data_IF_748704295439
#
_entry.id   IF_748704295439
#
_cell.length_a   1.000
_cell.length_b   1.000
_cell.length_c   1.000
_cell.angle_alpha   90.00
_cell.angle_beta   90.00
_cell.angle_gamma   90.00
#
_symmetry.space_group_name_H-M   'P 1'
#
loop_
_entity.id
_entity.type
_entity.pdbx_description
1 polymer ?
#
# COMPACT_ATOMS: atom_id res chain seq x y z
N UNK A 1 -5.64 14.27 0.75
CA UNK A 1 -6.48 13.22 0.08
C UNK A 1 -6.84 13.51 -1.14
N UNK A 2 -6.53 12.87 -2.26
CA UNK A 2 -7.44 13.45 -3.42
C UNK A 2 -8.92 13.11 -3.82
N UNK A 3 -9.00 12.15 -3.11
CA UNK A 3 -10.54 11.20 -3.42
C UNK A 3 -11.52 12.39 -2.57
N UNK A 4 -11.16 12.59 -1.18
CA UNK A 4 -11.78 13.65 -0.20
C UNK A 4 -11.88 14.75 -0.60
N UNK A 5 -11.07 15.70 -1.63
CA UNK A 5 -11.05 16.51 -1.92
C UNK A 5 -12.00 17.12 -3.44
N UNK A 6 -11.59 16.12 -4.02
CA UNK A 6 -12.37 16.41 -5.20
C UNK A 6 -12.88 15.41 -5.56
N UNK A 7 -13.69 14.02 -5.00
CA UNK A 7 -14.97 13.11 -4.76
C UNK A 7 -14.28 12.23 -6.28
N UNK A 8 -13.57 12.11 -7.08
CA UNK A 8 -13.59 11.81 -8.20
C UNK A 8 -13.33 10.25 -8.00
N UNK A 9 -14.08 9.48 -8.56
CA UNK A 9 -14.10 7.97 -8.18
C UNK A 9 -12.66 7.21 -8.68
N UNK A 10 -11.82 8.24 -10.03
CA UNK A 10 -10.09 7.42 -10.41
C UNK A 10 -9.45 8.06 -9.11
N UNK A 11 -9.73 8.62 -8.24
CA UNK A 11 -8.74 8.86 -6.77
C UNK A 11 -8.83 7.40 -6.50
N UNK A 12 -10.41 6.69 -6.28
CA UNK A 12 -10.61 5.75 -5.30
C UNK A 12 -10.16 4.67 -6.08
N UNK A 13 -10.50 4.31 -7.51
CA UNK A 13 -9.36 3.74 -8.10
C UNK A 13 -8.12 3.73 -7.58
N UNK A 14 -6.77 4.99 -7.83
CA UNK A 14 -5.57 4.37 -7.62
C UNK A 14 -5.35 4.34 -6.45
N UNK A 15 -5.86 4.33 -5.91
CA UNK A 15 -6.02 3.65 -4.27
C UNK A 15 -6.04 2.19 -3.95
N UNK A 16 -6.98 1.64 -4.74
CA UNK A 16 -7.38 0.31 -4.11
C UNK A 16 -6.19 -0.14 -5.24
N UNK A 17 -6.28 0.65 -6.50
CA UNK A 17 -4.32 -0.17 -6.75
C UNK A 17 -3.08 -0.29 -6.21
N UNK A 18 -3.02 1.10 -5.56
CA UNK A 18 -1.93 1.01 -4.93
C UNK A 18 -1.99 -0.13 -3.63
N UNK A 19 -2.98 -0.09 -2.71
CA UNK A 19 -2.86 -0.80 -1.74
C UNK A 19 -2.76 -2.66 -2.24
N UNK A 20 -3.48 -2.86 -3.46
CA UNK A 20 -3.28 -4.00 -4.32
C UNK A 20 -1.74 -4.44 -4.34
N UNK A 21 -0.95 -3.60 -5.25
CA UNK A 21 0.84 -3.53 -5.41
C UNK A 21 1.23 -3.85 -3.77
N UNK A 22 1.09 -3.01 -2.90
CA UNK A 22 1.55 -2.93 -1.58
C UNK A 22 1.30 -4.50 -1.36
N UNK A 23 0.33 -5.15 -1.38
CA UNK A 23 -0.42 -6.03 -0.25
C UNK A 23 0.37 -7.51 -1.67
N UNK A 24 0.37 -7.31 -2.51
CA UNK A 24 0.63 -8.53 -3.98
C UNK A 24 2.13 -8.35 -4.51
N UNK A 25 3.11 -7.47 -4.06
CA UNK A 25 4.09 -7.33 -4.48
C UNK A 25 5.40 -7.13 -3.63
N UNK A 26 4.57 -5.48 -2.60
CA UNK A 26 5.55 -5.51 -1.86
C UNK A 26 6.08 -6.91 -0.52
N UNK A 27 4.70 -7.01 -0.11
CA UNK A 27 4.45 -7.95 1.07
C UNK A 27 5.14 -9.73 0.92
N UNK A 28 6.46 -9.58 1.52
CA UNK A 28 6.50 -11.42 1.65
C UNK A 28 5.68 -12.31 2.81
N UNK A 29 4.89 -13.19 1.79
CA UNK A 29 4.09 -14.30 2.72
C UNK A 29 4.35 -14.86 3.48
N UNK A 30 5.77 -15.21 3.42
CA UNK A 30 6.58 -16.29 4.44
C UNK A 30 6.85 -15.37 5.76
N UNK A 31 7.38 -14.66 5.84
CA UNK A 31 7.89 -13.47 7.01
C UNK A 31 6.73 -12.35 7.32
N UNK A 32 6.19 -11.83 6.54
CA UNK A 32 4.84 -10.69 6.78
C UNK A 32 5.78 -9.48 6.87
N UNK A 33 7.21 -9.11 6.00
CA UNK A 33 7.54 -7.92 5.74
C UNK A 33 7.33 -7.08 4.46
N UNK A 34 8.15 -6.53 4.04
CA UNK A 34 7.48 -5.68 2.78
C UNK A 34 9.00 -5.33 2.28
N UNK A 35 9.20 -5.93 1.07
CA UNK A 35 10.41 -5.37 0.10
C UNK A 35 10.70 -3.85 0.25
N UNK A 36 11.68 -3.50 0.24
CA UNK A 36 11.80 -1.73 0.10
C UNK A 36 12.27 -1.52 -1.14
N UNK A 37 13.01 -2.12 -2.02
CA UNK A 37 12.90 -1.63 -3.33
C UNK A 37 12.62 -2.54 -4.40
N UNK A 38 11.40 -2.49 -5.15
CA UNK A 38 11.05 -3.50 -6.17
C UNK A 38 11.56 -1.97 -7.48
N UNK A 39 12.59 -2.92 -8.49
CA UNK A 39 12.61 -2.28 -10.16
C UNK A 39 12.27 -3.82 -10.88
N UNK A 40 11.11 -2.97 -11.87
CA UNK A 40 10.65 -3.32 -13.01
C UNK A 40 10.31 -4.91 -12.63
N UNK A 41 9.36 -4.68 -11.39
CA UNK A 41 9.00 -6.11 -10.72
C UNK A 41 9.93 -7.11 -10.22
N UNK A 42 10.71 -6.70 -10.03
CA UNK A 42 12.05 -7.23 -9.31
C UNK A 42 12.42 -7.12 -8.05
N UNK A 43 12.14 -7.37 -6.88
CA UNK A 43 12.83 -7.14 -5.82
C UNK A 43 14.17 -7.19 -5.49
N UNK A 44 14.70 -6.18 -5.27
CA UNK A 44 16.13 -5.58 -5.82
C UNK A 44 16.68 -5.20 -3.97
N UNK A 45 15.71 -4.76 -3.35
CA UNK A 45 16.30 -4.67 -1.63
C UNK A 45 14.88 -5.29 -0.91
N UNK A 46 15.03 -6.64 -0.03
CA UNK A 46 14.12 -7.08 0.74
C UNK A 46 14.23 -6.76 2.51
N UNK A 47 15.13 -5.93 2.54
CA UNK A 47 15.38 -5.48 4.05
C UNK A 47 13.87 -4.40 4.41
N UNK A 48 13.92 -5.02 5.75
CA UNK A 48 12.95 -4.78 6.17
C UNK A 48 13.37 -3.26 6.90
N UNK A 49 12.69 -1.71 6.63
CA UNK A 49 12.74 -0.82 7.14
C UNK A 49 11.60 -0.34 7.87
N UNK A 50 11.91 -0.10 9.17
CA UNK A 50 10.89 0.50 9.90
C UNK A 50 10.02 1.92 9.27
N UNK A 51 10.94 2.68 9.22
CA UNK A 51 10.75 4.00 8.30
C UNK A 51 9.31 3.62 7.26
N UNK A 52 10.02 2.35 6.15
CA UNK A 52 9.06 1.86 5.23
C UNK A 52 7.53 1.69 5.46
N UNK A 53 7.54 0.75 6.90
CA UNK A 53 6.47 0.17 7.38
C UNK A 53 5.82 0.86 7.65
N UNK A 54 6.08 2.26 8.68
CA UNK A 54 5.40 3.04 8.98
C UNK A 54 4.77 3.93 7.75
N UNK A 55 4.97 3.92 6.46
CA UNK A 55 4.19 4.22 5.33
C UNK A 55 3.42 2.95 4.71
N UNK A 56 3.80 1.98 5.13
CA UNK A 56 2.54 0.71 4.73
C UNK A 56 0.99 1.15 5.75
N UNK A 57 1.22 0.89 7.17
CA UNK A 57 0.33 1.33 7.72
C UNK A 57 -0.65 2.50 7.31
N UNK A 58 0.36 3.84 7.28
CA UNK A 58 -0.72 4.99 6.65
C UNK A 58 -1.23 4.90 5.58
N UNK A 59 -0.75 3.62 4.35
CA UNK A 59 -1.61 4.16 3.50
C UNK A 59 -2.92 3.03 3.97
N UNK A 60 -2.83 2.36 4.62
CA UNK A 60 -3.87 0.94 5.03
C UNK A 60 -4.78 1.98 5.71
N UNK A 61 -4.60 2.98 6.59
CA UNK A 61 -5.60 3.99 7.54
C UNK A 61 -6.10 4.94 7.00
N UNK A 62 -5.22 5.53 6.05
CA UNK A 62 -5.83 6.29 4.31
C UNK A 62 -6.94 5.60 3.94
N UNK A 63 -6.84 4.24 3.49
CA UNK A 63 -7.68 3.59 2.71
C UNK A 63 -8.84 3.94 3.53
N UNK A 64 -9.06 3.07 4.66
CA UNK A 64 -9.95 2.72 5.99
C UNK A 64 -10.87 3.79 5.63
N UNK A 65 -10.43 4.98 5.98
CA UNK A 65 -10.88 6.65 5.92
C UNK A 65 -12.08 6.95 4.94
N UNK A 66 -11.56 6.37 3.73
CA UNK A 66 -12.15 6.49 2.57
C UNK A 66 -13.14 5.19 2.22
N UNK A 67 -13.40 4.05 3.16
CA UNK A 67 -14.51 3.05 3.12
C UNK A 67 -13.40 2.22 2.13
N UNK A 68 -12.27 2.13 2.28
CA UNK A 68 -11.65 1.00 2.11
C UNK A 68 -11.70 -0.30 2.64
N UNK A 69 -12.65 -0.95 3.29
CA UNK A 69 -12.74 -1.89 4.17
C UNK A 69 -11.51 -3.05 4.46
N UNK A 70 -11.36 -3.35 3.10
CA UNK A 70 -10.55 -4.36 2.55
C UNK A 70 -9.14 -3.89 3.28
N UNK A 71 -8.80 -2.94 3.37
CA UNK A 71 -7.60 -2.26 4.21
C UNK A 71 -7.60 -2.83 5.70
N UNK A 72 -8.88 -3.38 6.31
CA UNK A 72 -8.59 -4.06 7.84
C UNK A 72 -8.07 -5.26 8.12
N UNK A 73 -8.08 -5.89 6.75
CA UNK A 73 -7.59 -7.74 6.09
C UNK A 73 -5.72 -7.19 6.31
#
# INVERSE_FOLDING_TARGET
MAYIHFGKDDYLQRTRHGLNYIRNVHRNPKTGGYAWIIYDGKITDDTNHCYGLAFVMLAYACALRVGIEQARE
#
